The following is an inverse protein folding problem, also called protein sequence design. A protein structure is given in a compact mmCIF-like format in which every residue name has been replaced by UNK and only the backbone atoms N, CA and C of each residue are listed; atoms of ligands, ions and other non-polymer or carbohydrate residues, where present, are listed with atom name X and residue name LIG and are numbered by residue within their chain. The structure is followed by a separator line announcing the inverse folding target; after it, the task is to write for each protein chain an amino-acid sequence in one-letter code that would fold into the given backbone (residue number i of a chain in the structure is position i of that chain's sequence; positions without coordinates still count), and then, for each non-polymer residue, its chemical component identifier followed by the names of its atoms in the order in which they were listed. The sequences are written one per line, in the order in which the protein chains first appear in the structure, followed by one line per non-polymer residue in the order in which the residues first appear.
data_IF_132490208941
#
_entry.id   IF_132490208941
#
_cell.length_a   1.000
_cell.length_b   1.000
_cell.length_c   1.000
_cell.angle_alpha   90.00
_cell.angle_beta   90.00
_cell.angle_gamma   90.00
#
_symmetry.space_group_name_H-M   'P 1'
#
loop_
_entity.id
_entity.type
_entity.pdbx_description
1 polymer ?
#
# COMPACT_ATOMS: atom_id res chain seq x y z
N UNK A 1 -23.03 10.27 43.74
CA UNK A 1 -22.93 9.63 42.23
C UNK A 1 -24.16 10.73 41.58
N UNK A 2 -23.30 10.80 39.92
CA UNK A 2 -22.99 10.11 39.63
C UNK A 2 -22.17 10.56 38.29
N UNK A 3 -21.67 10.14 37.78
CA UNK A 3 -21.12 10.01 35.65
C UNK A 3 -19.53 11.47 35.85
N UNK A 4 -18.55 10.61 35.25
CA UNK A 4 -17.65 11.20 34.36
C UNK A 4 -18.62 11.38 32.85
N UNK A 5 -18.07 11.80 32.23
CA UNK A 5 -17.03 11.42 30.94
C UNK A 5 -15.63 12.04 30.17
N UNK A 6 -15.04 10.89 30.03
CA UNK A 6 -13.35 10.75 29.77
C UNK A 6 -13.65 11.54 28.07
N UNK A 7 -12.58 12.24 27.96
CA UNK A 7 -12.27 12.39 26.24
C UNK A 7 -11.58 13.51 25.68
N UNK A 8 -9.93 13.67 25.95
CA UNK A 8 -9.49 14.29 24.57
C UNK A 8 -7.94 14.29 25.03
N UNK A 9 -7.28 13.51 24.24
CA UNK A 9 -6.10 13.25 24.51
C UNK A 9 -5.18 14.41 23.67
N UNK A 10 -4.45 15.51 24.39
CA UNK A 10 -3.33 16.76 23.71
C UNK A 10 -3.21 15.24 22.32
N UNK A 11 -2.79 16.06 21.31
CA UNK A 11 -1.95 15.12 20.25
C UNK A 11 -1.24 16.66 19.13
N UNK A 12 0.01 16.94 19.73
CA UNK A 12 0.87 17.99 19.36
C UNK A 12 1.04 18.42 17.86
N UNK A 13 0.70 19.24 17.39
CA UNK A 13 0.68 19.86 15.83
C UNK A 13 1.96 20.73 16.20
N UNK A 14 3.52 19.86 15.55
CA UNK A 14 4.49 20.45 15.41
C UNK A 14 5.29 19.43 14.23
N UNK A 15 5.23 20.20 13.01
CA UNK A 15 6.29 20.29 11.81
C UNK A 15 6.21 19.72 10.98
N UNK A 16 4.95 19.57 9.82
CA UNK A 16 4.74 19.46 8.75
C UNK A 16 5.84 19.82 7.91
N UNK A 17 6.59 19.17 7.82
CA UNK A 17 8.23 19.60 7.03
C UNK A 17 7.74 19.08 5.87
N UNK A 18 7.49 19.06 4.48
CA UNK A 18 6.92 18.78 2.96
C UNK A 18 7.71 17.37 3.10
N UNK A 19 6.83 16.68 3.17
CA UNK A 19 6.95 14.96 2.44
C UNK A 19 5.91 14.81 1.90
N UNK A 20 6.20 14.49 0.53
CA UNK A 20 5.20 14.25 -0.37
C UNK A 20 5.48 12.92 -0.39
N UNK A 21 5.07 12.20 0.90
CA UNK A 21 5.05 10.60 0.90
C UNK A 21 3.55 10.24 0.48
N UNK A 22 3.08 9.79 -0.32
CA UNK A 22 1.46 9.28 -0.81
C UNK A 22 1.40 8.61 0.69
N UNK A 23 0.55 9.08 1.58
CA UNK A 23 0.13 8.87 2.53
C UNK A 23 -1.05 7.89 2.79
N UNK A 24 -1.87 7.91 0.80
CA UNK A 24 -3.15 7.51 1.30
C UNK A 24 -2.98 6.02 0.19
N UNK A 25 -2.55 5.39 0.62
CA UNK A 25 -2.61 3.61 -0.04
C UNK A 25 -3.22 3.02 1.04
N UNK A 26 -4.96 3.35 1.25
CA UNK A 26 -5.87 2.74 2.50
C UNK A 26 -5.69 0.97 1.83
N UNK A 27 -4.59 0.35 2.57
CA UNK A 27 -4.81 -1.09 2.60
C UNK A 27 -6.03 -1.87 3.38
N UNK A 28 -7.04 -2.04 2.90
CA UNK A 28 -7.86 -3.03 3.14
C UNK A 28 -7.69 -4.13 3.06
N UNK A 29 -7.36 -5.00 4.06
CA UNK A 29 -6.47 -6.05 4.00
C UNK A 29 -7.78 -7.41 3.93
N UNK A 30 -7.81 -8.60 2.87
CA UNK A 30 -9.07 -9.30 3.47
C UNK A 30 -7.45 -10.55 3.38
N UNK A 31 -7.98 -11.65 4.28
CA UNK A 31 -7.02 -12.62 4.20
C UNK A 31 -7.67 -13.96 3.69
N UNK A 32 -7.99 -13.74 2.72
CA UNK A 32 -8.56 -15.04 1.83
C UNK A 32 -7.78 -16.43 2.32
N UNK A 33 -9.05 -17.44 2.62
CA UNK A 33 -8.60 -18.80 2.38
C UNK A 33 -7.59 -19.59 2.28
N UNK A 34 -7.22 -18.95 1.26
CA UNK A 34 -5.76 -19.25 0.44
C UNK A 34 -4.70 -18.44 0.32
N UNK A 35 -4.46 -17.68 1.84
CA UNK A 35 -3.15 -16.99 1.99
C UNK A 35 -2.86 -15.70 1.22
N UNK A 36 -3.41 -15.20 0.13
CA UNK A 36 -3.16 -13.87 -0.49
C UNK A 36 -3.86 -12.84 -0.15
N UNK A 37 -3.02 -11.49 -0.03
CA UNK A 37 -3.26 -10.36 0.48
C UNK A 37 -3.95 -9.32 -0.59
N UNK A 38 -4.79 -8.88 -0.64
CA UNK A 38 -5.48 -7.78 -1.89
C UNK A 38 -5.05 -6.24 -0.82
N UNK A 39 -4.43 -5.51 -1.66
CA UNK A 39 -4.26 -4.09 -1.00
C UNK A 39 -5.02 -3.10 -2.37
N UNK A 40 -5.67 -2.22 -1.54
CA UNK A 40 -6.45 -1.27 -2.94
C UNK A 40 -5.69 0.05 -2.44
N UNK A 41 -5.38 0.51 -3.98
CA UNK A 41 -4.90 2.07 -4.33
C UNK A 41 -5.65 2.88 -4.90
N UNK A 42 -6.05 3.68 -4.33
CA UNK A 42 -6.89 5.10 -5.35
C UNK A 42 -6.44 6.06 -5.99
N UNK A 43 -5.18 5.85 -5.61
CA UNK A 43 -4.10 6.98 -6.21
C UNK A 43 -2.63 6.09 -6.35
N UNK A 44 -2.57 6.84 -7.83
CA UNK A 44 -1.13 6.25 -8.29
C UNK A 44 -0.03 7.41 -8.17
N UNK A 45 0.57 7.25 -7.59
CA UNK A 45 1.78 8.22 -6.78
C UNK A 45 2.44 8.78 -7.66
N UNK A 46 2.69 10.07 -8.29
CA UNK A 46 3.81 10.54 -9.36
C UNK A 46 5.65 10.00 -9.52
N UNK A 47 5.75 9.04 -8.60
CA UNK A 47 7.29 8.62 -8.54
C UNK A 47 6.89 6.86 -8.84
N UNK A 48 5.65 6.57 -8.79
CA UNK A 48 5.43 5.23 -8.91
C UNK A 48 5.60 4.04 -8.32
N UNK A 49 5.92 4.75 -7.22
CA UNK A 49 6.66 4.12 -6.08
C UNK A 49 5.00 3.48 -5.06
N UNK A 50 4.96 2.51 -4.68
CA UNK A 50 3.76 1.93 -3.28
C UNK A 50 4.38 1.70 -2.29
N UNK A 51 4.03 2.09 -1.05
CA UNK A 51 4.52 1.99 0.25
C UNK A 51 3.83 0.92 0.91
N UNK A 52 3.86 -0.03 1.51
CA UNK A 52 2.89 -0.93 1.97
C UNK A 52 3.68 -1.11 3.45
N UNK A 53 3.10 -0.25 4.71
CA UNK A 53 4.23 -1.12 5.78
C UNK A 53 3.19 -1.72 6.76
N UNK A 54 2.20 -1.81 6.51
CA UNK A 54 1.90 -3.16 7.43
C UNK A 54 1.71 -4.41 6.59
N UNK A 55 2.05 -4.48 5.12
CA UNK A 55 2.42 -5.92 4.83
C UNK A 55 3.81 -6.36 4.84
N UNK A 56 3.86 -7.66 5.46
CA UNK A 56 5.60 -7.90 5.41
C UNK A 56 5.62 -8.99 4.89
N UNK A 57 6.90 -8.53 3.45
CA UNK A 57 7.37 -9.56 3.03
C UNK A 57 8.12 -10.28 3.53
N UNK A 58 8.23 -11.33 2.54
CA UNK A 58 9.58 -12.35 2.36
C UNK A 58 10.16 -12.07 2.02
N UNK A 59 11.47 -12.71 1.57
CA UNK A 59 12.02 -13.03 -0.30
C UNK A 59 11.59 -13.66 -1.11
N UNK A 60 10.69 -14.70 -1.02
CA UNK A 60 9.77 -15.54 -1.72
C UNK A 60 8.20 -14.72 -2.06
N UNK A 61 7.85 -13.12 -1.72
CA UNK A 61 6.55 -12.66 -1.69
C UNK A 61 6.51 -12.04 -3.36
N UNK A 62 5.62 -12.69 -3.82
CA UNK A 62 5.13 -12.00 -4.91
C UNK A 62 4.20 -10.86 -5.26
N UNK A 63 4.15 -10.03 -6.03
CA UNK A 63 3.08 -9.05 -6.40
C UNK A 63 2.83 -8.69 -7.55
N UNK A 64 1.14 -8.73 -7.53
CA UNK A 64 0.93 -8.82 -9.14
C UNK A 64 -0.47 -7.41 -8.79
N UNK A 65 -0.15 -6.58 -9.86
CA UNK A 65 -1.39 -5.39 -10.13
C UNK A 65 -1.87 -5.95 -11.25
N UNK A 66 -3.27 -6.60 -10.59
CA UNK A 66 -4.76 -6.99 -11.21
C UNK A 66 -4.90 -5.90 -12.71
N UNK A 67 -5.21 -6.43 -13.65
CA UNK A 67 -5.62 -5.75 -14.84
C UNK A 67 -4.38 -5.01 -15.21
N UNK A 68 -3.27 -5.24 -15.25
CA UNK A 68 -2.36 -4.88 -15.62
C UNK A 68 -1.87 -4.95 -17.09
N UNK A 69 -1.59 -4.41 -18.11
CA UNK A 69 -1.56 -5.27 -19.51
C UNK A 69 -0.18 -4.81 -20.24
N UNK A 70 0.38 -3.79 -19.64
CA UNK A 70 1.87 -3.62 -19.87
C UNK A 70 3.13 -5.28 -19.21
N UNK A 71 4.19 -5.65 -20.57
CA UNK A 71 5.13 -6.25 -20.03
C UNK A 71 5.90 -5.22 -19.19
N UNK A 72 6.17 -4.67 -18.97
CA UNK A 72 7.23 -4.36 -17.94
C UNK A 72 6.89 -4.64 -16.42
N UNK A 73 7.80 -5.47 -15.80
CA UNK A 73 8.02 -6.33 -14.56
C UNK A 73 7.62 -4.84 -13.43
N UNK A 74 6.89 -5.31 -12.51
CA UNK A 74 6.46 -4.68 -10.99
C UNK A 74 7.89 -5.13 -10.60
N UNK A 75 8.93 -4.34 -10.28
CA UNK A 75 9.37 -4.09 -9.01
C UNK A 75 9.26 -4.34 -7.31
N UNK A 76 9.48 -5.43 -6.66
CA UNK A 76 9.49 -5.15 -5.74
C UNK A 76 10.59 -5.11 -4.29
N UNK A 77 10.14 -4.45 -3.27
CA UNK A 77 11.30 -4.21 -2.85
C UNK A 77 11.31 -4.66 -1.54
N UNK A 78 11.55 -5.27 -0.68
CA UNK A 78 11.28 -5.87 0.46
C UNK A 78 12.29 -5.43 1.79
N UNK A 79 11.69 -4.77 2.70
CA UNK A 79 12.73 -4.27 3.65
C UNK A 79 11.95 -4.91 5.23
N UNK A 80 12.36 -6.22 5.75
CA UNK A 80 11.82 -6.99 6.34
C UNK A 80 11.78 -6.39 8.20
N UNK A 81 11.67 -4.55 8.26
CA UNK A 81 11.07 -4.23 8.91
C UNK A 81 10.48 -2.75 8.91
N UNK A 82 10.07 -2.58 7.60
CA UNK A 82 9.59 -1.50 7.57
C UNK A 82 8.02 -1.68 6.15
N UNK A 83 7.99 -3.11 6.31
CA UNK A 83 6.96 -3.30 4.94
C UNK A 83 7.42 -3.50 3.57
N UNK A 84 6.67 -3.56 2.79
CA UNK A 84 7.02 -3.56 1.34
C UNK A 84 7.54 -2.65 0.27
N UNK A 85 7.74 -2.35 -1.09
CA UNK A 85 7.66 -1.04 -1.94
C UNK A 85 7.60 -1.84 -3.21
N UNK A 86 6.39 -1.34 -3.53
CA UNK A 86 6.38 -1.64 -5.26
C UNK A 86 6.74 -0.70 -5.95
N UNK A 87 7.98 -0.54 -7.01
CA UNK A 87 8.25 0.13 -7.74
C UNK A 87 7.01 -0.28 -9.67
N UNK A 88 6.03 0.59 -9.48
CA UNK A 88 5.28 0.13 -11.04
C UNK A 88 5.93 1.35 -11.71
N UNK A 89 6.10 0.53 -13.08
CA UNK A 89 6.94 1.19 -13.85
C UNK A 89 5.55 2.26 -15.20
N UNK A 90 6.29 3.25 -14.88
CA UNK A 90 5.60 4.51 -15.91
C UNK A 90 5.32 4.15 -17.14
N UNK A 91 4.09 3.50 -17.53
CA UNK A 91 3.70 3.22 -18.58
C UNK A 91 2.42 3.97 -19.22
N UNK A 92 1.73 4.02 -20.62
CA UNK A 92 0.78 4.30 -21.10
C UNK A 92 -0.25 4.30 -20.23
N UNK A 93 -1.45 5.22 -19.70
CA UNK A 93 -2.81 5.07 -18.87
C UNK A 93 -3.68 4.06 -19.28
N UNK A 94 -3.78 3.58 -20.67
CA UNK A 94 -4.31 2.28 -20.70
C UNK A 94 -4.32 1.56 -20.62
N UNK A 95 -2.74 0.84 -19.99
CA UNK A 95 -2.36 0.15 -19.72
C UNK A 95 -2.66 -0.28 -17.95
N UNK A 96 -2.80 0.78 -17.68
CA UNK A 96 -3.16 0.55 -16.36
C UNK A 96 -5.37 0.23 -15.95
N UNK A 97 -5.06 -0.16 -14.96
CA UNK A 97 -6.64 -0.60 -14.51
C UNK A 97 -7.32 0.82 -14.13
N UNK A 98 -8.96 0.71 -14.61
CA UNK A 98 -9.08 1.91 -14.49
C UNK A 98 -9.92 1.95 -13.12
N UNK A 99 -9.39 3.47 -12.24
CA UNK A 99 -9.79 4.15 -11.44
C UNK A 99 -9.36 3.36 -10.16
N UNK A 100 -9.27 1.75 -9.92
CA UNK A 100 -8.67 1.50 -8.81
C UNK A 100 -7.45 0.68 -9.26
N UNK A 101 -5.87 1.14 -8.38
CA UNK A 101 -5.32 -0.26 -8.52
C UNK A 101 -5.11 -1.33 -7.33
N UNK A 102 -5.30 -2.46 -7.54
CA UNK A 102 -5.65 -3.46 -6.79
C UNK A 102 -4.32 -4.46 -6.95
N UNK A 103 -3.27 -4.63 -5.91
CA UNK A 103 -2.42 -5.14 -5.86
C UNK A 103 -2.34 -6.62 -5.04
N UNK A 104 -2.39 -8.05 -5.74
CA UNK A 104 -2.28 -9.11 -4.96
C UNK A 104 -1.11 -9.71 -4.49
N UNK A 105 -0.93 -10.07 -3.43
CA UNK A 105 0.50 -10.22 -2.80
C UNK A 105 0.07 -11.95 -2.61
N UNK A 106 1.12 -12.63 -2.67
CA UNK A 106 1.73 -14.18 -2.27
C UNK A 106 2.87 -13.99 -1.52
N UNK A 107 2.81 -15.05 -0.77
CA UNK A 107 3.41 -15.20 0.74
C UNK A 107 4.02 -13.74 1.09
N UNK A 108 2.78 -13.23 2.15
CA UNK A 108 2.77 -12.03 2.47
C UNK A 108 2.12 -12.40 3.94
N UNK A 109 2.42 -11.13 5.10
CA UNK A 109 2.08 -11.50 6.29
C UNK A 109 1.96 -10.26 6.75
#
# INVERSE_FOLDING_TARGET
MPFLPISSYFYSQKKYKAIHKCIHAIAILFITTTGFIYAHCFHFPDDGIFEFKEIIGSDYTSAELLGYKSNKPITITINNSKGIKLSVPLVSPSNYPPFIFVFKFDNAC
#
